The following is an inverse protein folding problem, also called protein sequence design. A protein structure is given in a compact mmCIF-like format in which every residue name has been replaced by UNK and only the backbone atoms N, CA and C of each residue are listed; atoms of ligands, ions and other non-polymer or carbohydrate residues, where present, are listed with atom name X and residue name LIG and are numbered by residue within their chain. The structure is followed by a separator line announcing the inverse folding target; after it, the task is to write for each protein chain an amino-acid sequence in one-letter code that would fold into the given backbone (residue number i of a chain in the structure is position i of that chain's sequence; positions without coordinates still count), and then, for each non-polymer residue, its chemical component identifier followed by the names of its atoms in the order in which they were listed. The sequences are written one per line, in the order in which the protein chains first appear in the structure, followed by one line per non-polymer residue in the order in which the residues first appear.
data_IF_208724530896
#
_entry.id   IF_208724530896
#
_cell.length_a   1.000
_cell.length_b   1.000
_cell.length_c   1.000
_cell.angle_alpha   90.00
_cell.angle_beta   90.00
_cell.angle_gamma   90.00
#
_symmetry.space_group_name_H-M   'P 1'
#
loop_
_entity.id
_entity.type
_entity.pdbx_description
1 polymer ?
#
# COMPACT_ATOMS: atom_id res chain seq x y z
N UNK A 1 -3.76 -51.99 12.23
CA UNK A 1 -2.73 -51.13 11.41
C UNK A 1 -2.63 -51.55 9.93
N UNK A 2 -3.25 -52.12 9.53
CA UNK A 2 -3.05 -52.59 7.54
C UNK A 2 -3.73 -51.85 6.77
N UNK A 3 -4.60 -51.26 7.34
CA UNK A 3 -5.67 -50.61 6.30
C UNK A 3 -5.16 -48.94 6.06
N UNK A 4 -4.35 -48.50 7.33
CA UNK A 4 -4.01 -46.98 6.90
C UNK A 4 -2.48 -46.59 6.18
N UNK A 5 -1.53 -47.93 6.27
CA UNK A 5 -0.77 -48.50 5.09
C UNK A 5 -1.09 -48.45 3.28
N UNK A 6 -2.03 -49.20 3.76
CA UNK A 6 -2.88 -49.43 1.95
C UNK A 6 -3.20 -48.16 1.76
N UNK A 7 -3.89 -47.38 2.58
CA UNK A 7 -4.57 -45.48 2.04
C UNK A 7 -3.29 -45.06 1.59
N UNK A 8 -2.43 -45.06 2.46
CA UNK A 8 -1.37 -44.15 2.30
C UNK A 8 -0.61 -44.67 0.78
N UNK A 9 -0.30 -45.94 0.73
CA UNK A 9 0.32 -46.00 -0.44
C UNK A 9 -0.64 -46.01 -1.54
N UNK A 10 -2.08 -45.96 -1.91
CA UNK A 10 -2.20 -46.13 -3.17
C UNK A 10 -2.42 -44.12 -2.97
N UNK A 11 -2.50 -43.53 -1.75
CA UNK A 11 -2.22 -41.50 -2.16
C UNK A 11 -1.42 -41.35 -3.05
N UNK A 12 0.51 -42.03 -2.21
CA UNK A 12 1.33 -41.90 -3.02
C UNK A 12 1.30 -42.32 -4.63
N UNK A 13 0.59 -43.51 -4.64
CA UNK A 13 0.77 -43.90 -6.29
C UNK A 13 -0.20 -42.66 -7.14
N UNK A 14 -1.30 -42.47 -6.66
CA UNK A 14 -1.98 -41.44 -7.28
C UNK A 14 -1.58 -39.93 -7.13
N UNK A 15 -0.66 -39.25 -6.63
CA UNK A 15 0.35 -38.36 -6.21
C UNK A 15 1.87 -38.19 -7.62
N UNK A 16 1.98 -39.30 -7.51
CA UNK A 16 2.84 -39.84 -8.44
C UNK A 16 2.40 -39.57 -9.87
N UNK A 17 1.00 -40.46 -10.39
CA UNK A 17 0.43 -40.54 -11.46
C UNK A 17 0.10 -39.18 -11.70
N UNK A 18 -0.27 -38.07 -10.96
CA UNK A 18 -0.54 -36.91 -11.15
C UNK A 18 0.59 -36.18 -11.75
N UNK A 19 1.36 -36.38 -11.00
CA UNK A 19 2.49 -35.85 -11.22
C UNK A 19 3.32 -36.18 -12.21
N UNK A 20 3.35 -37.19 -12.76
CA UNK A 20 3.71 -37.77 -14.46
C UNK A 20 2.56 -37.08 -15.17
N UNK A 21 1.27 -36.94 -15.31
CA UNK A 21 0.32 -36.67 -16.25
C UNK A 21 0.88 -34.97 -16.20
N UNK A 22 0.91 -34.31 -15.11
CA UNK A 22 1.56 -33.08 -15.30
C UNK A 22 2.80 -32.88 -15.89
N UNK A 23 3.85 -34.28 -16.12
CA UNK A 23 4.86 -33.39 -16.21
C UNK A 23 5.11 -34.12 -18.14
N UNK A 24 3.66 -34.54 -18.80
CA UNK A 24 3.66 -35.43 -19.46
C UNK A 24 3.02 -33.68 -21.10
N UNK A 25 2.53 -33.80 -19.91
CA UNK A 25 1.52 -32.19 -20.67
C UNK A 25 2.00 -30.99 -21.17
N UNK A 26 2.94 -30.98 -21.53
CA UNK A 26 3.50 -29.90 -21.71
C UNK A 26 2.88 -28.44 -22.31
N UNK A 27 2.29 -28.16 -21.33
CA UNK A 27 1.16 -26.60 -21.63
C UNK A 27 0.31 -26.22 -20.27
N UNK A 28 1.40 -25.41 -19.58
CA UNK A 28 0.81 -25.38 -18.00
C UNK A 28 0.57 -23.92 -17.93
N UNK A 29 0.79 -22.86 -19.13
CA UNK A 29 0.68 -21.71 -19.15
C UNK A 29 -0.51 -20.98 -19.02
N UNK A 30 -1.92 -21.51 -20.14
CA UNK A 30 -3.55 -20.94 -20.26
C UNK A 30 -3.84 -21.51 -19.25
N UNK A 31 -3.99 -22.50 -18.50
CA UNK A 31 -5.00 -22.59 -17.68
C UNK A 31 -4.80 -22.13 -16.38
N UNK A 32 -3.70 -21.73 -15.70
CA UNK A 32 -3.49 -21.51 -14.48
C UNK A 32 -4.02 -19.88 -15.13
N UNK A 33 -3.15 -19.41 -16.02
CA UNK A 33 -3.73 -18.17 -16.32
C UNK A 33 -5.39 -17.82 -16.53
N UNK A 34 -6.48 -18.76 -16.81
CA UNK A 34 -7.76 -18.74 -16.69
C UNK A 34 -8.31 -18.79 -15.26
N UNK A 35 -7.66 -19.69 -14.66
CA UNK A 35 -7.99 -19.18 -13.06
C UNK A 35 -7.07 -18.04 -12.25
N UNK A 36 -6.41 -17.52 -12.41
CA UNK A 36 -5.70 -16.15 -12.02
C UNK A 36 -6.64 -15.12 -12.89
N UNK A 37 -6.80 -15.10 -13.52
CA UNK A 37 -7.83 -13.72 -14.18
C UNK A 37 -9.28 -13.94 -14.12
N UNK A 38 -9.54 -14.69 -13.69
CA UNK A 38 -11.14 -15.07 -13.27
C UNK A 38 -11.20 -14.96 -11.45
N UNK A 39 -10.34 -14.63 -10.94
CA UNK A 39 -10.31 -14.44 -9.35
C UNK A 39 -9.48 -13.07 -8.93
N UNK A 40 -8.91 -12.71 -10.43
CA UNK A 40 -8.24 -11.09 -10.38
C UNK A 40 -8.43 -9.90 -10.84
N UNK A 41 -9.43 -10.18 -12.01
CA UNK A 41 -10.02 -9.35 -12.29
C UNK A 41 -11.91 -8.85 -12.17
N UNK A 42 -12.16 -9.35 -10.89
CA UNK A 42 -13.25 -8.99 -10.37
C UNK A 42 -13.11 -7.87 -9.01
N UNK A 43 -12.33 -7.63 -7.94
CA UNK A 43 -12.14 -6.72 -7.41
C UNK A 43 -10.81 -6.24 -7.25
N UNK A 44 -10.05 -6.07 -8.15
CA UNK A 44 -8.47 -5.40 -8.12
C UNK A 44 -8.05 -5.01 -9.74
N UNK A 45 -7.91 -3.84 -10.42
CA UNK A 45 -7.05 -3.50 -11.74
C UNK A 45 -5.33 -3.61 -11.15
N UNK A 46 -5.07 -4.87 -11.00
CA UNK A 46 -3.43 -5.59 -10.87
C UNK A 46 -3.18 -5.72 -12.51
N UNK A 47 -4.14 -5.78 -13.48
CA UNK A 47 -3.50 -6.30 -14.73
C UNK A 47 -2.35 -5.78 -15.26
N UNK A 48 -1.90 -4.31 -14.72
CA UNK A 48 -0.93 -3.45 -15.18
C UNK A 48 0.57 -4.60 -14.14
N UNK A 49 0.48 -4.74 -13.10
CA UNK A 49 1.27 -5.59 -11.96
C UNK A 49 2.20 -6.77 -12.56
N UNK A 50 0.52 -7.73 -13.10
CA UNK A 50 1.06 -8.97 -13.78
C UNK A 50 1.87 -8.66 -15.33
N UNK A 51 1.90 -7.64 -15.97
CA UNK A 51 2.46 -7.76 -17.45
C UNK A 51 4.22 -7.66 -16.95
N UNK A 52 4.78 -6.38 -15.99
CA UNK A 52 5.73 -6.58 -15.54
C UNK A 52 6.67 -7.37 -14.87
N UNK A 53 6.07 -8.30 -14.34
CA UNK A 53 6.46 -9.44 -13.75
C UNK A 53 7.06 -10.31 -14.84
N UNK A 54 6.05 -10.08 -15.90
CA UNK A 54 6.72 -11.20 -16.99
C UNK A 54 7.57 -10.80 -17.83
N UNK A 55 7.82 -9.86 -18.24
CA UNK A 55 8.60 -9.13 -19.40
C UNK A 55 10.12 -8.89 -19.08
N UNK A 56 10.33 -9.29 -17.45
CA UNK A 56 11.92 -9.08 -16.97
C UNK A 56 12.37 -7.74 -17.23
N UNK A 57 11.91 -6.94 -17.12
CA UNK A 57 11.95 -5.22 -16.88
C UNK A 57 12.31 -5.17 -15.69
N UNK A 58 13.80 -4.96 -15.56
CA UNK A 58 14.07 -4.80 -13.90
C UNK A 58 13.29 -3.20 -13.65
N UNK A 59 11.90 -3.20 -13.39
CA UNK A 59 11.47 -2.44 -12.38
C UNK A 59 12.60 -1.54 -11.52
N UNK A 60 12.79 -0.59 -11.94
CA UNK A 60 13.68 0.24 -10.85
C UNK A 60 12.77 0.42 -9.44
N UNK A 61 12.25 -0.30 -8.80
CA UNK A 61 11.47 -0.65 -8.11
C UNK A 61 11.85 0.32 -7.11
N UNK A 62 11.64 1.50 -6.23
CA UNK A 62 12.57 2.25 -5.18
C UNK A 62 11.86 1.02 -4.06
N UNK A 63 12.55 -0.02 -3.78
CA UNK A 63 12.28 -0.32 -2.33
C UNK A 63 13.16 0.37 -1.58
N UNK A 64 11.75 1.06 -0.78
CA UNK A 64 12.79 1.79 0.35
C UNK A 64 13.02 0.47 1.25
N UNK A 65 14.62 0.48 1.54
CA UNK A 65 15.26 -0.04 2.34
C UNK A 65 15.01 0.36 3.59
N UNK A 66 14.57 1.58 4.06
CA UNK A 66 13.78 2.60 4.66
C UNK A 66 12.41 2.30 5.70
N UNK A 67 12.40 1.42 6.82
CA UNK A 67 11.28 2.07 7.74
C UNK A 67 10.48 3.14 7.32
N UNK A 68 8.76 3.04 7.10
CA UNK A 68 8.32 4.24 7.02
C UNK A 68 8.60 4.79 8.71
N UNK A 69 8.13 5.87 8.62
CA UNK A 69 8.54 6.75 10.12
C UNK A 69 7.04 7.62 10.39
N UNK A 70 7.01 7.26 11.67
CA UNK A 70 5.82 8.16 11.60
C UNK A 70 5.99 9.55 11.34
N UNK A 71 5.11 10.44 10.82
CA UNK A 71 5.19 12.03 10.48
C UNK A 71 5.65 12.97 11.35
N UNK A 72 4.91 12.73 12.69
CA UNK A 72 5.01 13.61 14.25
C UNK A 72 4.55 12.74 14.98
N UNK A 73 5.33 13.21 16.52
CA UNK A 73 4.90 12.99 17.86
C UNK A 73 3.01 13.38 17.80
N UNK A 74 2.29 12.63 18.23
CA UNK A 74 0.87 12.73 18.52
C UNK A 74 0.55 11.81 19.77
N UNK A 75 -0.69 12.63 20.28
CA UNK A 75 -1.03 12.59 21.74
C UNK A 75 -2.11 10.93 21.60
N UNK A 76 -3.05 11.95 20.80
CA UNK A 76 -4.15 10.02 20.09
C UNK A 76 -4.51 10.26 18.64
N UNK A 77 -4.78 8.69 18.16
CA UNK A 77 -5.67 8.58 16.87
C UNK A 77 -7.14 8.74 16.86
N UNK A 78 -7.37 10.15 16.17
CA UNK A 78 -8.80 10.66 16.28
C UNK A 78 -9.43 10.03 15.57
N UNK A 79 -8.86 9.32 14.41
CA UNK A 79 -9.90 8.63 13.21
C UNK A 79 -8.85 7.50 12.55
N UNK A 80 -9.19 6.27 12.14
CA UNK A 80 -8.74 5.46 12.20
C UNK A 80 -9.12 5.73 10.47
N UNK A 81 -8.06 5.02 9.33
CA UNK A 81 -8.44 4.72 8.06
C UNK A 81 -9.47 3.74 8.11
N UNK A 82 -10.61 3.72 7.07
CA UNK A 82 -11.70 3.53 6.72
C UNK A 82 -13.16 3.72 6.98
N UNK A 83 -14.13 3.02 7.20
CA UNK A 83 -15.61 3.54 7.63
C UNK A 83 -15.91 3.69 9.37
N UNK A 84 -16.97 5.07 9.24
CA UNK A 84 -16.82 5.85 10.62
C UNK A 84 -18.48 6.04 10.47
N UNK A 85 -18.98 6.10 11.65
CA UNK A 85 -19.77 6.86 11.62
C UNK A 85 -19.43 8.43 12.08
N UNK A 86 -20.28 9.43 10.82
CA UNK A 86 -20.23 10.32 11.55
C UNK A 86 -21.46 11.02 12.19
N UNK A 87 -21.28 11.94 13.89
CA UNK A 87 -22.29 12.38 14.50
C UNK A 87 -22.82 13.47 14.52
N UNK A 88 -21.99 14.34 12.80
CA UNK A 88 -22.64 15.59 12.98
C UNK A 88 -23.70 15.66 11.42
N UNK A 89 -23.31 14.45 10.61
CA UNK A 89 -23.90 14.00 9.35
C UNK A 89 -25.39 13.23 9.96
N UNK A 90 -24.71 12.33 10.81
CA UNK A 90 -25.57 11.21 10.88
C UNK A 90 -25.35 10.23 10.01
N UNK A 91 -24.45 9.98 9.10
CA UNK A 91 -24.22 9.35 8.22
C UNK A 91 -23.12 8.22 8.26
N UNK A 92 -23.07 7.03 7.54
CA UNK A 92 -21.89 6.46 7.51
C UNK A 92 -20.49 7.42 6.67
N UNK A 93 -19.30 7.61 6.93
CA UNK A 93 -18.34 8.18 5.89
C UNK A 93 -17.01 7.55 6.09
N UNK A 94 -16.67 7.85 5.08
CA UNK A 94 -15.28 7.40 4.78
C UNK A 94 -14.14 7.96 5.22
N UNK A 95 -12.92 7.52 5.84
CA UNK A 95 -11.57 8.27 6.05
C UNK A 95 -10.51 7.30 5.39
N UNK A 96 -10.43 8.27 4.31
CA UNK A 96 -8.78 7.61 3.23
C UNK A 96 -7.78 8.38 4.18
N UNK A 97 -7.68 7.97 5.48
CA UNK A 97 -6.19 8.30 6.11
C UNK A 97 -6.46 8.33 7.57
N UNK A 98 -5.48 9.05 8.26
CA UNK A 98 -5.10 8.87 9.77
C UNK A 98 -5.35 10.09 9.83
N UNK A 99 -6.28 10.55 11.09
CA UNK A 99 -6.23 11.99 11.53
C UNK A 99 -5.54 11.83 13.12
N UNK A 100 -4.46 12.40 13.67
CA UNK A 100 -4.29 12.49 14.66
C UNK A 100 -4.35 13.79 15.39
N UNK A 101 -4.56 13.85 16.46
CA UNK A 101 -4.47 14.90 17.54
C UNK A 101 -2.93 15.05 18.04
N UNK A 102 -2.14 16.49 17.79
CA UNK A 102 -1.14 16.87 17.71
C UNK A 102 -1.13 18.08 18.56
N UNK A 103 0.04 18.60 19.28
CA UNK A 103 0.10 19.62 19.67
C UNK A 103 0.47 20.94 19.29
N UNK A 104 0.24 21.93 19.69
CA UNK A 104 0.13 23.00 18.68
C UNK A 104 1.60 23.07 18.26
N UNK A 105 2.05 23.68 17.23
CA UNK A 105 3.41 24.16 16.27
C UNK A 105 4.09 22.56 16.45
N UNK A 106 3.54 21.20 16.59
CA UNK A 106 4.36 20.11 16.48
C UNK A 106 5.52 19.95 15.02
N UNK A 107 5.82 20.04 15.16
CA UNK A 107 7.02 19.65 13.54
C UNK A 107 6.74 18.25 13.06
N UNK A 108 6.00 18.41 11.30
CA UNK A 108 5.50 17.19 10.21
C UNK A 108 6.91 17.00 9.76
N UNK A 109 7.15 16.12 9.64
CA UNK A 109 8.13 15.20 8.60
C UNK A 109 7.56 14.30 7.41
N UNK A 110 8.18 13.97 6.52
CA UNK A 110 7.75 13.25 5.24
C UNK A 110 7.95 11.89 6.15
N UNK A 111 7.02 10.77 5.67
CA UNK A 111 6.81 9.34 6.38
C UNK A 111 7.77 8.45 5.58
N UNK A 112 8.71 9.20 4.58
CA UNK A 112 9.07 8.75 3.48
C UNK A 112 9.76 9.73 2.25
N UNK A 113 11.02 9.98 2.14
CA UNK A 113 11.80 10.77 1.30
C UNK A 113 10.91 10.72 -0.03
N UNK A 114 10.91 12.18 -0.75
CA UNK A 114 10.11 12.15 -1.82
C UNK A 114 10.45 13.48 -2.83
N UNK A 115 9.49 13.59 -3.57
CA UNK A 115 9.47 15.40 -4.11
C UNK A 115 7.87 15.60 -3.87
N UNK A 116 8.08 17.17 -3.35
CA UNK A 116 6.91 17.63 -3.29
C UNK A 116 6.06 18.15 -4.28
N UNK A 117 5.55 17.19 -4.49
CA UNK A 117 4.53 17.82 -5.74
C UNK A 117 3.55 18.01 -5.80
N UNK A 118 3.34 18.83 -4.79
CA UNK A 118 1.84 20.16 -4.18
C UNK A 118 2.18 20.69 -3.05
N UNK A 119 1.91 21.92 -2.69
CA UNK A 119 1.82 22.68 -1.52
C UNK A 119 0.24 23.36 -1.93
N UNK A 120 -0.79 23.24 -1.20
CA UNK A 120 -1.61 23.91 -1.47
C UNK A 120 -2.50 24.53 0.14
N UNK A 121 -3.22 25.64 0.13
CA UNK A 121 -4.48 25.93 1.06
C UNK A 121 -5.42 25.46 1.18
N UNK A 122 -5.51 24.72 2.17
CA UNK A 122 -6.75 24.05 2.93
C UNK A 122 -7.97 24.63 3.81
N UNK A 123 -9.20 24.40 3.84
CA UNK A 123 -9.95 24.92 5.07
C UNK A 123 -9.09 24.74 6.42
N UNK A 124 -8.48 23.63 6.71
CA UNK A 124 -7.61 23.42 7.78
C UNK A 124 -5.98 23.23 7.80
N UNK A 125 -5.57 24.60 6.96
CA UNK A 125 -4.11 24.67 6.83
C UNK A 125 -3.91 23.92 5.90
N UNK A 126 -2.28 23.81 5.48
CA UNK A 126 -1.68 23.80 4.28
C UNK A 126 -1.95 22.20 4.10
N UNK A 127 -1.87 21.86 2.67
CA UNK A 127 -1.64 20.28 2.33
C UNK A 127 -0.28 20.39 1.74
N UNK A 128 0.63 19.33 2.01
CA UNK A 128 2.02 18.64 0.98
C UNK A 128 1.24 17.17 0.81
N UNK A 129 1.28 17.72 -0.22
CA UNK A 129 1.60 16.25 -1.28
C UNK A 129 3.09 15.63 -1.92
N UNK A 130 3.15 14.60 -1.51
CA UNK A 130 4.72 14.07 -1.93
C UNK A 130 4.72 12.90 -2.79
N UNK A 131 5.61 12.91 -3.86
CA UNK A 131 5.50 12.05 -4.75
C UNK A 131 6.53 10.62 -4.41
N UNK A 132 7.23 9.56 -4.18
CA UNK A 132 8.08 8.87 -3.73
C UNK A 132 8.70 7.78 -4.81
N UNK A 133 7.59 8.20 -5.92
CA UNK A 133 7.55 7.08 -6.84
C UNK A 133 7.15 5.79 -7.16
N UNK A 134 7.03 5.01 -8.44
CA UNK A 134 6.07 3.96 -8.58
C UNK A 134 4.85 3.81 -8.26
N UNK A 135 4.30 5.30 -8.16
CA UNK A 135 2.56 6.25 -7.80
C UNK A 135 2.38 6.13 -6.84
N UNK A 136 3.74 5.78 -6.02
CA UNK A 136 3.45 5.97 -4.15
C UNK A 136 3.76 7.36 -4.26
N UNK A 137 2.09 7.86 -2.88
CA UNK A 137 1.96 9.53 -2.29
C UNK A 137 1.75 9.36 -1.16
N UNK A 138 2.49 10.49 -0.61
CA UNK A 138 2.02 11.13 0.80
C UNK A 138 0.90 11.95 0.49
N UNK A 139 0.49 12.25 1.23
CA UNK A 139 -1.03 13.52 1.39
C UNK A 139 -0.94 14.06 2.88
N UNK A 140 -0.24 14.74 3.44
CA UNK A 140 -0.25 15.02 4.59
C UNK A 140 -0.96 16.84 4.78
N UNK A 141 -2.17 16.95 5.45
CA UNK A 141 -2.64 17.80 5.92
C UNK A 141 -2.75 18.54 6.95
N UNK A 142 -3.42 19.72 7.36
CA UNK A 142 -3.43 20.01 8.71
C UNK A 142 -2.38 21.03 9.24
N UNK A 143 -1.06 21.06 8.14
CA UNK A 143 0.16 22.21 8.72
C UNK A 143 -0.59 23.60 9.11
N UNK A 144 -0.27 24.04 10.18
CA UNK A 144 -0.34 25.41 10.08
C UNK A 144 0.31 26.59 9.32
N UNK A 145 1.33 25.91 9.16
CA UNK A 145 2.81 26.83 8.12
C UNK A 145 3.03 25.14 7.56
N UNK A 146 3.44 25.56 6.13
CA UNK A 146 4.40 24.88 5.76
C UNK A 146 6.18 25.31 5.29
N UNK A 147 6.95 24.97 5.26
CA UNK A 147 8.44 25.04 5.23
C UNK A 147 9.07 24.60 4.34
N UNK A 148 8.59 23.79 3.08
CA UNK A 148 8.35 23.20 1.64
C UNK A 148 8.01 23.80 0.85
N UNK A 149 8.68 23.81 -0.30
CA UNK A 149 8.07 24.22 -1.92
C UNK A 149 7.85 23.01 -2.85
N UNK A 150 6.64 23.39 -3.37
CA UNK A 150 6.96 22.92 -5.13
C UNK A 150 8.25 22.78 -6.05
N UNK A 151 8.65 20.40 -6.15
CA UNK A 151 9.38 20.47 -6.74
C UNK A 151 10.96 20.33 -5.75
N UNK A 152 10.40 20.60 -4.66
CA UNK A 152 11.67 20.48 -3.62
C UNK A 152 11.65 18.60 -3.20
N UNK A 153 12.76 18.52 -3.51
CA UNK A 153 13.24 16.76 -2.79
C UNK A 153 13.32 16.85 -1.39
N UNK A 154 12.70 16.22 -0.39
CA UNK A 154 12.84 16.35 1.17
C UNK A 154 13.39 14.80 1.44
N UNK A 155 14.27 14.57 2.26
CA UNK A 155 14.11 13.22 3.31
C UNK A 155 13.66 13.38 4.23
N UNK A 156 14.16 12.13 4.90
CA UNK A 156 12.92 11.87 6.23
C UNK A 156 13.33 12.92 7.50
N UNK A 157 14.22 13.64 7.33
CA UNK A 157 14.60 14.57 8.42
C UNK A 157 14.34 15.81 7.71
N UNK A 158 13.72 15.94 6.77
CA UNK A 158 13.49 17.52 6.20
C UNK A 158 12.43 17.71 6.73
N UNK A 159 11.84 19.21 7.19
CA UNK A 159 10.77 19.45 8.13
C UNK A 159 9.92 20.25 7.09
N UNK A 160 8.97 19.49 7.04
CA UNK A 160 7.40 19.85 6.04
C UNK A 160 6.80 21.26 6.72
N UNK A 161 6.83 21.47 8.03
CA UNK A 161 6.13 22.26 8.49
C UNK A 161 5.34 22.29 9.76
N UNK A 162 4.95 23.24 10.48
CA UNK A 162 4.02 22.96 11.54
C UNK A 162 2.96 22.63 11.26
N UNK A 163 2.58 21.55 12.50
CA UNK A 163 1.20 20.92 12.45
C UNK A 163 -0.44 21.71 14.16
N UNK A 164 -0.89 21.99 13.48
CA UNK A 164 -1.90 22.28 14.81
C UNK A 164 -3.46 21.77 14.67
N UNK A 165 -3.62 21.03 15.24
CA UNK A 165 -4.91 19.52 15.54
C UNK A 165 -4.91 18.89 16.46
#
# INVERSE_FOLDING_TARGET
MMKFKRQLVVALILIVAVTWVYQEAGRPKEVVERWISYVTSKDYDINHLITSVWEGEPSSMTVSTFPLQLPCKFTEVVRHFGWYYNQQSGEQAFNPGVVLRIEKDTQVYPVLRGEVSSLSQQENGFQVILEHGDSMVSIIRGLQKAEVSPGEEVEETTLLGLGSE
#
